data_IF_004961062102
#
_entry.id   IF_004961062102
#
_cell.length_a   1.000
_cell.length_b   1.000
_cell.length_c   1.000
_cell.angle_alpha   90.00
_cell.angle_beta   90.00
_cell.angle_gamma   90.00
#
_symmetry.space_group_name_H-M   'P 1'
#
loop_
_entity.id
_entity.type
_entity.pdbx_description
1 polymer ?
#
# COMPACT_ATOMS: atom_id res chain seq x y z
N UNK A 1 3.48 17.86 -22.03
CA UNK A 1 2.90 17.29 -20.43
C UNK A 1 4.51 17.43 -19.50
N UNK A 2 4.02 17.99 -18.23
CA UNK A 2 4.89 18.05 -17.55
C UNK A 2 5.28 16.44 -17.07
N UNK A 3 6.02 15.77 -16.71
CA UNK A 3 6.53 14.82 -16.47
C UNK A 3 6.67 14.90 -14.86
N UNK A 4 5.25 14.37 -14.46
CA UNK A 4 5.12 14.68 -12.98
C UNK A 4 5.99 13.15 -12.34
N UNK A 5 6.91 13.68 -11.51
CA UNK A 5 7.77 12.47 -11.14
C UNK A 5 7.11 11.74 -10.34
N UNK A 6 7.56 9.99 -10.36
CA UNK A 6 6.62 9.20 -9.90
C UNK A 6 6.63 9.34 -8.61
N UNK A 7 5.71 9.44 -7.52
CA UNK A 7 5.65 9.17 -6.00
C UNK A 7 4.91 8.33 -5.36
N UNK A 8 5.15 7.34 -4.82
CA UNK A 8 4.59 6.37 -3.97
C UNK A 8 3.84 6.82 -2.37
N UNK A 9 3.24 6.18 -2.05
CA UNK A 9 2.73 6.21 -0.58
C UNK A 9 3.40 4.86 0.66
N UNK A 10 3.61 5.05 1.45
CA UNK A 10 4.27 4.14 2.38
C UNK A 10 2.97 3.93 3.68
N UNK A 11 2.44 2.23 3.29
CA UNK A 11 1.62 1.95 4.79
C UNK A 11 2.16 1.36 5.50
N UNK A 12 2.00 1.61 6.84
CA UNK A 12 3.15 0.81 7.97
C UNK A 12 1.89 1.23 9.18
N UNK A 13 1.72 0.58 10.25
CA UNK A 13 1.32 0.74 11.33
C UNK A 13 2.44 1.77 12.42
N UNK A 14 1.18 2.14 12.97
CA UNK A 14 1.62 3.40 13.79
C UNK A 14 2.04 3.66 14.94
N UNK A 15 2.61 1.79 15.44
CA UNK A 15 3.02 1.14 16.74
C UNK A 15 4.73 1.54 16.53
N UNK A 16 5.43 1.73 17.85
CA UNK A 16 6.39 2.06 17.66
C UNK A 16 7.86 1.58 16.70
N UNK A 17 7.70 0.39 16.64
CA UNK A 17 8.67 -0.46 15.59
C UNK A 17 8.48 -0.09 14.74
N UNK A 18 7.42 -0.41 13.97
CA UNK A 18 7.26 -0.11 12.62
C UNK A 18 7.67 0.72 11.92
N UNK A 19 6.94 2.22 13.03
CA UNK A 19 7.14 3.70 12.56
C UNK A 19 8.70 3.81 12.34
N UNK A 20 9.72 3.39 13.70
CA UNK A 20 10.83 3.62 13.35
C UNK A 20 11.73 3.10 12.59
N UNK A 21 11.72 1.56 12.31
CA UNK A 21 11.76 0.70 11.23
C UNK A 21 11.40 1.52 10.02
N UNK A 22 10.30 1.99 9.71
CA UNK A 22 9.88 2.95 8.58
C UNK A 22 10.18 4.44 8.08
N UNK A 23 11.00 5.16 9.02
CA UNK A 23 10.75 6.90 8.76
C UNK A 23 12.46 6.74 9.31
N UNK A 24 13.20 5.71 10.04
CA UNK A 24 14.61 6.21 9.79
C UNK A 24 15.37 4.57 9.24
N UNK A 25 14.88 3.88 8.51
CA UNK A 25 15.33 3.12 7.41
C UNK A 25 14.92 2.83 6.29
N UNK A 26 13.49 2.89 5.96
CA UNK A 26 12.95 2.49 4.60
C UNK A 26 13.25 3.74 3.96
N UNK A 27 12.13 4.79 4.47
CA UNK A 27 12.19 5.71 3.72
C UNK A 27 13.48 6.28 3.28
N UNK A 28 14.50 7.05 4.22
CA UNK A 28 16.19 7.73 4.02
C UNK A 28 16.31 6.20 2.57
N UNK A 29 16.05 5.09 2.87
CA UNK A 29 17.02 4.54 1.71
C UNK A 29 16.43 4.25 0.66
N UNK A 30 15.30 4.33 0.83
CA UNK A 30 14.16 4.53 -0.94
C UNK A 30 14.46 5.76 -1.23
N UNK A 31 14.43 7.15 -0.51
CA UNK A 31 14.97 8.14 -1.12
C UNK A 31 16.37 8.05 -1.81
N UNK A 32 17.20 7.83 -1.26
CA UNK A 32 18.79 7.77 -1.68
C UNK A 32 18.86 6.57 -2.87
N UNK A 33 17.81 5.96 -3.27
CA UNK A 33 17.75 4.91 -4.62
C UNK A 33 16.73 5.76 -5.67
N UNK A 34 15.99 7.21 -5.59
CA UNK A 34 15.48 7.98 -6.35
C UNK A 34 14.21 7.66 -6.20
N UNK A 35 13.55 7.34 -5.22
CA UNK A 35 12.04 7.16 -4.95
C UNK A 35 11.83 7.87 -4.35
N UNK A 36 10.79 8.56 -4.93
CA UNK A 36 9.88 9.98 -3.74
C UNK A 36 8.64 9.05 -3.13
N UNK A 37 8.75 9.48 -2.04
CA UNK A 37 7.72 9.76 -1.30
C UNK A 37 6.73 10.37 -0.37
N UNK A 38 5.46 10.03 -0.63
CA UNK A 38 4.33 10.93 0.04
C UNK A 38 4.47 10.51 1.91
N UNK A 39 4.85 11.86 2.49
CA UNK A 39 5.13 11.98 3.50
C UNK A 39 4.11 13.07 4.21
N UNK A 40 3.97 13.26 6.21
CA UNK A 40 2.92 13.58 6.64
C UNK A 40 2.35 15.27 6.03
N UNK A 41 4.10 16.06 5.95
CA UNK A 41 3.60 17.24 5.36
C UNK A 41 2.86 17.65 4.11
N UNK A 42 2.72 16.48 3.03
CA UNK A 42 2.02 16.32 1.89
C UNK A 42 0.78 16.09 2.39
N UNK A 43 0.20 16.29 3.16
CA UNK A 43 -1.41 16.02 3.96
C UNK A 43 -1.82 17.78 4.14
N UNK A 44 -2.86 18.07 3.69
CA UNK A 44 -3.66 19.14 4.44
C UNK A 44 -3.87 19.38 5.56
N UNK A 45 -3.01 20.54 6.14
CA UNK A 45 -3.81 20.49 7.32
C UNK A 45 -5.26 21.24 7.45
N UNK A 46 -6.27 20.61 8.67
CA UNK A 46 -7.72 20.91 8.77
C UNK A 46 -8.17 19.82 8.16
N UNK A 47 -7.96 19.15 6.86
CA UNK A 47 -8.59 17.56 5.99
C UNK A 47 -9.01 16.75 7.28
N UNK A 48 -9.89 15.73 7.29
CA UNK A 48 -10.30 14.79 7.90
C UNK A 48 -9.44 13.49 7.14
N UNK A 49 -8.74 13.25 7.73
CA UNK A 49 -7.43 12.07 8.15
C UNK A 49 -8.49 10.85 6.86
N UNK A 50 -9.76 10.22 6.87
CA UNK A 50 -9.58 9.38 5.47
C UNK A 50 -9.29 10.27 4.45
N UNK A 51 -10.37 10.89 3.98
CA UNK A 51 -10.24 11.92 2.54
C UNK A 51 -8.30 12.11 2.63
N UNK A 52 -8.00 12.67 3.69
CA UNK A 52 -5.91 12.97 2.89
C UNK A 52 -5.41 11.60 2.81
N UNK A 53 -5.44 10.73 3.86
CA UNK A 53 -5.54 9.22 3.05
C UNK A 53 -5.40 8.76 1.26
N UNK A 54 -6.87 8.90 1.06
CA UNK A 54 -7.80 8.27 0.14
C UNK A 54 -6.75 9.51 -1.20
N UNK A 55 -6.51 10.54 -0.52
CA UNK A 55 -6.44 11.18 -1.50
C UNK A 55 -5.09 11.30 -1.69
N UNK A 56 -3.69 10.68 -0.96
CA UNK A 56 -2.58 10.07 -0.99
C UNK A 56 -2.33 9.03 -2.03
N UNK A 57 -3.32 8.17 -1.51
CA UNK A 57 -2.94 6.60 -1.72
C UNK A 57 -3.49 6.75 -3.62
N UNK A 58 -4.67 7.96 -3.84
CA UNK A 58 -5.12 7.62 -5.50
C UNK A 58 -4.40 8.42 -6.10
N UNK A 59 -3.13 9.81 -5.55
CA UNK A 59 -2.36 10.30 -6.39
C UNK A 59 -0.51 9.64 -6.45
N UNK A 60 -0.44 8.47 -5.73
CA UNK A 60 0.57 7.75 -5.58
C UNK A 60 0.40 6.65 -6.91
N UNK A 61 1.97 6.36 -7.34
CA UNK A 61 1.80 5.55 -8.32
C UNK A 61 1.22 3.92 -7.84
N UNK A 62 1.93 3.69 -6.55
CA UNK A 62 2.12 2.78 -5.94
C UNK A 62 2.16 3.05 -4.34
N UNK A 63 1.25 2.19 -3.44
CA UNK A 63 1.69 2.03 -2.24
C UNK A 63 2.34 0.95 -1.88
N UNK A 64 3.76 1.09 -1.10
CA UNK A 64 4.60 0.15 -0.63
C UNK A 64 4.00 -0.35 0.58
N UNK A 65 3.36 -1.71 0.89
CA UNK A 65 2.83 -2.02 2.35
C UNK A 65 3.70 -2.73 3.44
N UNK A 66 4.28 -2.05 4.15
CA UNK A 66 5.03 -2.64 5.41
C UNK A 66 4.24 -3.51 6.37
N UNK A 67 4.75 -4.36 5.95
CA UNK A 67 3.42 -5.66 6.82
C UNK A 67 4.50 -6.34 7.62
N UNK A 68 3.89 -6.42 8.92
CA UNK A 68 3.86 -6.89 10.28
C UNK A 68 3.68 -7.53 11.02
N UNK A 69 3.25 -8.23 12.01
CA UNK A 69 2.64 -8.64 12.85
C UNK A 69 1.54 -7.09 13.51
N UNK A 70 2.15 -6.41 13.80
CA UNK A 70 1.85 -4.55 14.20
C UNK A 70 0.50 -4.45 13.10
N UNK A 71 0.92 -4.43 12.04
CA UNK A 71 0.22 -3.90 10.96
C UNK A 71 -0.79 -4.93 10.29
N UNK A 72 -0.55 -5.84 10.55
CA UNK A 72 -1.55 -7.14 10.25
C UNK A 72 -2.90 -7.14 11.06
N UNK A 73 -2.49 -6.37 12.54
CA UNK A 73 -3.79 -6.46 13.50
C UNK A 73 -4.10 -4.62 13.03
N UNK A 74 -3.77 -3.90 12.40
CA UNK A 74 -4.17 -2.53 12.35
C UNK A 74 -5.33 -2.40 11.59
N UNK A 75 -6.64 -2.21 12.13
CA UNK A 75 -7.89 -1.63 11.00
C UNK A 75 -7.10 -0.45 10.07
N UNK A 76 -5.99 0.57 10.35
CA UNK A 76 -5.75 1.41 9.40
C UNK A 76 -4.80 0.66 7.97
N UNK A 77 -4.01 -0.07 8.56
CA UNK A 77 -3.32 -0.75 7.24
C UNK A 77 -4.12 -1.48 6.86
N UNK A 78 -5.20 -2.12 7.04
CA UNK A 78 -6.06 -3.03 6.21
C UNK A 78 -7.09 -2.18 5.19
N UNK A 79 -7.36 -0.90 5.83
CA UNK A 79 -8.09 0.44 5.10
C UNK A 79 -7.37 0.73 3.57
N UNK A 80 -5.89 1.09 4.20
CA UNK A 80 -5.05 1.73 3.62
C UNK A 80 -4.30 0.48 2.45
N UNK A 81 -4.49 -0.52 2.70
CA UNK A 81 -4.47 -1.68 1.72
C UNK A 81 -5.72 -1.67 0.41
N UNK A 82 -6.74 -1.44 1.63
CA UNK A 82 -8.15 -1.70 0.83
C UNK A 82 -8.40 -1.00 0.04
N UNK A 83 -8.09 0.36 -0.08
CA UNK A 83 -8.14 1.47 -0.67
C UNK A 83 -6.81 1.23 -2.20
N UNK A 84 -5.74 0.87 -1.53
CA UNK A 84 -5.02 0.30 -2.74
C UNK A 84 -5.44 -0.62 -3.97
N UNK A 85 -6.08 -1.44 -3.42
CA UNK A 85 -6.20 -2.69 -4.18
C UNK A 85 -7.96 -1.66 -5.05
N UNK A 86 -8.50 -1.38 -4.71
CA UNK A 86 -9.33 -0.66 -4.78
C UNK A 86 -9.00 -0.03 -6.59
N UNK A 87 -7.94 1.07 -6.06
CA UNK A 87 -6.98 1.52 -7.02
C UNK A 87 -7.01 0.31 -8.49
N UNK A 88 -6.02 -0.15 -7.53
CA UNK A 88 -5.79 -1.51 -8.95
C UNK A 88 -6.88 -1.74 -9.76
N UNK A 89 -8.18 -2.40 -9.22
CA UNK A 89 -9.00 -2.44 -10.42
C UNK A 89 -9.65 -1.31 -11.25
N UNK A 90 -9.64 0.12 -10.53
CA UNK A 90 -10.50 0.96 -10.97
C UNK A 90 -9.16 1.34 -12.10
N UNK A 91 -7.68 1.01 -12.11
CA UNK A 91 -6.69 1.71 -13.12
C UNK A 91 -6.53 0.76 -13.86
N UNK A 92 -6.84 -0.80 -13.43
CA UNK A 92 -6.18 -1.71 -14.12
C UNK A 92 -4.90 -2.03 -13.72
N UNK A 93 -4.19 -1.25 -13.03
CA UNK A 93 -2.80 -1.55 -12.88
C UNK A 93 -2.50 -2.06 -11.36
N UNK A 94 -1.70 -2.85 -10.83
CA UNK A 94 -1.10 -3.48 -9.84
C UNK A 94 -0.76 -2.61 -9.06
N UNK A 95 -1.49 -1.49 -7.81
CA UNK A 95 -1.08 -0.69 -7.26
C UNK A 95 -0.32 -1.16 -6.13
N UNK A 96 0.35 -2.40 -5.67
CA UNK A 96 0.73 -2.58 -4.54
C UNK A 96 1.55 -3.32 -4.13
N UNK A 97 2.84 -3.52 -3.53
CA UNK A 97 4.10 -3.86 -3.42
C UNK A 97 4.45 -3.93 -1.96
N UNK A 98 4.83 -5.64 -1.76
CA UNK A 98 4.93 -5.77 -0.14
C UNK A 98 6.37 -6.00 0.32
N UNK A 99 6.38 -5.40 1.49
CA UNK A 99 7.75 -5.26 1.96
C UNK A 99 7.44 -6.32 3.68
N UNK A 100 7.67 -7.11 3.84
CA UNK A 100 7.66 -8.67 4.74
C UNK A 100 8.77 -8.47 5.85
N UNK A 101 8.05 -7.67 7.02
CA UNK A 101 8.81 -7.65 8.39
C UNK A 101 8.60 -9.12 9.14
N UNK A 102 9.18 -9.84 9.63
CA UNK A 102 9.43 -11.03 10.35
C UNK A 102 7.82 -11.78 10.11
N UNK A 103 7.44 -11.76 8.94
CA UNK A 103 6.20 -12.62 8.90
C UNK A 103 6.08 -13.56 7.91
N UNK A 104 5.60 -14.34 7.75
CA UNK A 104 5.74 -15.71 6.39
C UNK A 104 4.22 -15.45 5.93
N UNK A 105 4.34 -15.88 4.83
CA UNK A 105 3.72 -15.37 3.14
C UNK A 105 1.85 -16.58 3.96
N UNK A 106 2.06 -17.30 4.70
CA UNK A 106 0.86 -17.82 5.61
C UNK A 106 0.15 -17.36 6.56
N UNK A 107 0.53 -16.12 7.02
CA UNK A 107 0.04 -15.19 7.66
C UNK A 107 -0.58 -13.89 7.04
N UNK A 108 -0.17 -13.52 5.67
CA UNK A 108 -1.21 -12.55 4.62
C UNK A 108 -2.60 -13.13 4.92
N UNK A 109 -3.31 -12.13 4.66
CA UNK A 109 -4.52 -12.39 4.05
C UNK A 109 -5.03 -13.05 2.94
N UNK A 110 -5.65 -14.47 2.92
CA UNK A 110 -6.35 -14.66 1.71
C UNK A 110 -6.57 -13.99 0.84
N UNK A 111 -6.39 -13.33 0.28
CA UNK A 111 -6.79 -12.08 -0.81
C UNK A 111 -6.05 -12.23 -2.35
N UNK A 112 -6.77 -12.80 -3.19
CA UNK A 112 -5.63 -13.18 -4.85
C UNK A 112 -4.85 -12.00 -5.01
N UNK A 113 -5.30 -10.79 -4.75
CA UNK A 113 -4.20 -9.81 -5.48
C UNK A 113 -2.84 -10.28 -4.71
N UNK A 114 -2.91 -9.89 -3.47
CA UNK A 114 -1.22 -10.28 -2.38
C UNK A 114 -0.97 -11.22 -2.57
N UNK A 115 -1.65 -12.67 -3.08
CA UNK A 115 -0.94 -13.82 -3.27
C UNK A 115 0.35 -14.14 -4.50
N UNK A 116 -0.04 -12.89 -5.35
CA UNK A 116 0.60 -12.82 -7.14
C UNK A 116 1.23 -11.36 -7.01
N UNK A 117 1.10 -10.37 -5.66
CA UNK A 117 1.68 -9.47 -6.19
C UNK A 117 3.11 -9.47 -5.19
N UNK A 118 4.13 -8.75 -6.10
CA UNK A 118 5.68 -8.75 -5.32
C UNK A 118 5.67 -8.73 -3.98
N UNK A 119 6.35 -9.57 -3.22
CA UNK A 119 6.52 -9.98 -1.47
C UNK A 119 8.15 -10.04 -1.47
N UNK A 120 8.49 -9.02 -0.91
CA UNK A 120 9.99 -8.27 -0.46
C UNK A 120 10.15 -8.83 0.85
N UNK A 121 11.27 -9.52 1.25
CA UNK A 121 11.55 -9.63 2.78
C UNK A 121 12.49 -8.63 3.37
N UNK A 122 12.04 -7.59 4.30
CA UNK A 122 12.95 -7.09 4.93
C UNK A 122 13.80 -7.18 5.88
N UNK A 123 14.81 -6.80 5.77
CA UNK A 123 16.41 -7.57 6.80
C UNK A 123 16.45 -6.01 7.08
N UNK A 124 17.09 -5.74 8.07
CA UNK A 124 17.73 -4.28 8.77
C UNK A 124 19.03 -4.57 9.02
N UNK A 125 19.56 -5.86 8.47
CA UNK A 125 20.77 -5.76 8.13
C UNK A 125 21.67 -6.16 6.94
N UNK A 126 21.17 -5.78 5.83
CA UNK A 126 21.51 -6.20 4.68
C UNK A 126 20.38 -4.92 3.82
N UNK A 127 20.64 -4.64 2.55
CA UNK A 127 20.07 -3.59 2.02
C UNK A 127 19.78 -4.51 0.45
N UNK A 128 19.62 -5.85 0.36
CA UNK A 128 19.41 -6.27 -0.94
C UNK A 128 17.92 -5.93 -0.93
N UNK A 129 16.85 -5.79 -0.59
CA UNK A 129 15.53 -5.46 -0.59
C UNK A 129 15.78 -4.24 -0.81
N UNK A 130 16.24 -3.41 -1.04
CA UNK A 130 16.00 -1.76 -1.35
C UNK A 130 15.77 -1.77 -2.74
N UNK A 131 16.91 -2.78 -3.42
CA UNK A 131 16.74 -2.68 -5.21
C UNK A 131 16.07 -3.73 -5.32
N UNK A 132 14.87 -4.36 -5.01
CA UNK A 132 13.99 -5.32 -5.10
C UNK A 132 12.55 -4.63 -5.20
N UNK A 133 12.80 -3.71 -3.58
CA UNK A 133 11.51 -2.64 -4.08
C UNK A 133 11.36 -1.60 -4.68
N UNK A 134 12.89 -0.90 -4.92
CA UNK A 134 12.95 0.02 -6.45
C UNK A 134 12.22 -0.23 -7.89
N UNK A 135 12.58 -1.56 -7.98
CA UNK A 135 12.41 -2.17 -8.63
C UNK A 135 11.07 -2.67 -8.88
N UNK A 136 10.20 -3.26 -7.92
CA UNK A 136 8.68 -3.93 -7.78
C UNK A 136 7.84 -2.34 -7.83
N UNK A 137 8.40 -1.22 -7.44
CA UNK A 137 7.45 0.16 -7.06
C UNK A 137 7.64 0.71 -8.58
N UNK A 138 8.93 0.64 -9.49
CA UNK A 138 8.37 0.88 -11.15
C UNK A 138 8.32 0.04 -12.17
N UNK A 139 8.20 -0.71 -11.76
CA UNK A 139 7.49 -2.02 -12.71
C UNK A 139 5.85 -1.83 -12.76
N UNK A 140 5.40 -2.12 -13.84
CA UNK A 140 4.13 -1.68 -14.50
C UNK A 140 3.56 -2.77 -14.85
N UNK A 141 2.27 -3.71 -14.05
CA UNK A 141 1.61 -4.72 -13.80
C UNK A 141 0.32 -4.56 -14.04
N UNK A 142 -0.28 -5.03 -14.88
CA UNK A 142 -2.19 -4.94 -15.35
C UNK A 142 -2.63 -5.97 -14.76
N UNK A 143 -3.62 -5.76 -14.04
CA UNK A 143 -4.63 -6.57 -13.00
C UNK A 143 -5.17 -8.03 -14.33
N UNK A 144 -5.20 -8.35 -15.37
CA UNK A 144 -5.21 -8.82 -16.87
C UNK A 144 -3.65 -9.95 -16.43
N UNK A 145 -2.70 -9.26 -16.11
CA UNK A 145 -1.31 -10.06 -15.85
C UNK A 145 -1.10 -11.16 -14.35
N UNK A 146 -1.74 -10.40 -13.67
CA UNK A 146 -1.31 -11.21 -12.83
C UNK A 146 -2.80 -12.18 -12.09
N UNK A 147 -4.58 -11.52 -13.00
CA UNK A 147 -5.44 -12.41 -12.51
C UNK A 147 -5.99 -12.21 -13.99
N UNK A 148 -5.75 -13.68 -14.77
CA UNK A 148 -6.29 -13.79 -16.06
C UNK A 148 -8.14 -13.73 -15.90
N UNK A 149 -8.39 -13.20 -17.03
CA UNK A 149 -10.46 -13.06 -17.14
C UNK A 149 -10.79 -14.27 -16.72
N UNK A 150 -10.25 -15.67 -17.01
CA UNK A 150 -11.61 -16.62 -16.47
C UNK A 150 -11.75 -16.86 -15.25
N UNK A 151 -11.44 -16.11 -13.87
CA UNK A 151 -11.53 -16.71 -13.27
C UNK A 151 -12.53 -15.80 -12.04
N UNK A 152 -13.80 -16.42 -12.01
CA UNK A 152 -15.34 -16.03 -12.07
C UNK A 152 -14.85 -15.70 -10.29
N UNK A 153 -14.08 -15.69 -9.60
CA UNK A 153 -13.57 -15.14 -8.16
C UNK A 153 -12.89 -14.04 -8.46
N UNK A 154 -12.63 -13.60 -9.63
CA UNK A 154 -12.70 -12.36 -9.89
C UNK A 154 -13.66 -11.40 -9.75
N UNK A 155 -14.90 -11.28 -10.01
CA UNK A 155 -16.17 -10.35 -9.87
C UNK A 155 -16.09 -10.39 -8.91
N UNK A 156 -16.55 -12.11 -7.96
CA UNK A 156 -16.43 -12.08 -6.72
C UNK A 156 -16.06 -11.18 -5.80
N UNK A 157 -14.62 -11.50 -5.48
CA UNK A 157 -13.59 -10.84 -4.68
C UNK A 157 -14.24 -9.42 -4.34
N UNK A 158 -13.87 -8.40 -5.75
CA UNK A 158 -13.92 -7.55 -5.90
C UNK A 158 -15.98 -6.90 -6.02
N UNK A 159 -16.47 -7.83 -6.08
CA UNK A 159 -18.19 -7.04 -5.68
C UNK A 159 -18.15 -6.72 -4.11
N UNK A 160 -18.31 -7.90 -3.18
CA UNK A 160 -17.77 -7.94 -1.57
C UNK A 160 -17.00 -7.22 -0.87
N UNK A 161 -15.76 -6.35 -1.64
CA UNK A 161 -15.16 -5.86 -1.36
C UNK A 161 -15.79 -3.97 -1.71
N UNK A 162 -15.92 -4.11 -3.17
CA UNK A 162 -16.17 -2.46 -3.18
C UNK A 162 -17.48 -2.23 -2.61
N UNK A 163 -18.42 -3.07 -1.87
CA UNK A 163 -19.50 -3.08 -1.67
C UNK A 163 -19.24 -2.41 -0.20
N UNK A 164 -18.68 -3.50 0.30
CA UNK A 164 -18.40 -3.54 2.02
C UNK A 164 -17.42 -1.69 2.17
N UNK A 165 -16.66 -0.97 1.10
CA UNK A 165 -15.69 0.48 1.65
C UNK A 165 -17.20 1.22 1.59
N UNK A 166 -17.92 1.06 0.01
CA UNK A 166 -18.93 1.90 -0.03
C UNK A 166 -20.30 2.18 1.29
N UNK A 167 -20.17 1.32 2.38
CA UNK A 167 -20.70 0.20 3.15
C UNK A 167 -20.32 1.54 4.64
N UNK A 168 -19.03 1.11 4.78
CA UNK A 168 -18.07 0.94 6.30
C UNK A 168 -17.34 2.85 5.70
N UNK A 169 -16.99 2.99 5.00
CA UNK A 169 -16.06 4.08 4.36
C UNK A 169 -17.55 5.44 5.26
N UNK A 170 -18.47 5.83 5.13
CA UNK A 170 -19.01 6.61 5.50
C UNK A 170 -19.71 7.17 6.93
N UNK A 171 -19.19 5.66 8.43
CA UNK A 171 -19.44 5.75 9.36
C UNK A 171 -18.10 6.03 9.90
N UNK A 172 -16.82 5.65 9.03
CA UNK A 172 -15.50 6.07 9.49
C UNK A 172 -15.05 7.46 8.91
N UNK A 173 -15.65 8.28 8.70
CA UNK A 173 -15.11 9.54 8.43
C UNK A 173 -15.47 10.70 9.73
N UNK A 174 -15.99 9.99 10.83
CA UNK A 174 -15.92 11.24 11.81
C UNK A 174 -14.66 11.43 12.67
N UNK A 175 -13.60 11.42 12.43
CA UNK A 175 -12.17 11.85 13.27
C UNK A 175 -11.21 12.99 12.45
N UNK A 176 -10.98 13.97 12.70
CA UNK A 176 -10.00 14.84 12.45
C UNK A 176 -8.59 15.00 12.55
N UNK A 177 -7.51 15.39 11.41
CA UNK A 177 -6.04 15.36 12.04
C UNK A 177 -6.34 16.87 12.65
N UNK A 178 -5.69 16.68 14.04
CA UNK A 178 -5.24 18.13 14.65
C UNK A 178 -4.06 18.59 14.22
#
# INVERSE_FOLDING_TARGET
MEDNPSRYFISHSNKFEDRHLVNDVVIPKLKDNGINIYEEEDLQPGTHVLPAITGLVDKADKTLLFISENSLGSSWCSFELLISLEKSQRTNRLAVVLLLHKIEESQLPHIAVLQEARKIHFDEHNDEWVREVVEGLRETKTIGDIMPAGNVAHGLVWSHYSGFLQYVLPEIMGKKIM
#
